data_IF_544440873420
#
_entry.id   IF_544440873420
#
_cell.length_a   1.000
_cell.length_b   1.000
_cell.length_c   1.000
_cell.angle_alpha   90.00
_cell.angle_beta   90.00
_cell.angle_gamma   90.00
#
_symmetry.space_group_name_H-M   'P 1'
#
loop_
_entity.id
_entity.type
_entity.pdbx_description
1 polymer ?
#
# COMPACT_ATOMS: atom_id res chain seq x y z
N UNK A 1 6.27 1.81 9.96
CA UNK A 1 6.86 2.79 8.83
C UNK A 1 6.70 3.66 8.13
N UNK A 2 6.77 4.71 8.10
CA UNK A 2 6.80 6.16 6.94
C UNK A 2 7.68 6.49 6.01
N UNK A 3 7.29 6.63 4.91
CA UNK A 3 7.67 6.86 3.66
C UNK A 3 7.30 8.12 3.34
N UNK A 4 8.50 9.25 3.24
CA UNK A 4 8.06 10.42 2.83
C UNK A 4 7.77 10.56 1.23
N UNK A 5 8.26 9.31 0.29
CA UNK A 5 8.34 9.43 -1.32
C UNK A 5 7.37 9.11 -1.55
N UNK A 6 7.62 8.45 -2.52
CA UNK A 6 7.26 7.57 -3.32
C UNK A 6 8.15 5.60 -3.47
N UNK A 7 7.19 4.88 -3.86
CA UNK A 7 7.50 3.53 -3.48
C UNK A 7 7.68 3.33 -4.72
N UNK A 8 8.95 2.54 -5.34
CA UNK A 8 8.95 2.25 -7.04
C UNK A 8 8.92 1.08 -6.99
N UNK A 9 8.97 0.63 -8.38
CA UNK A 9 8.93 -0.93 -9.08
C UNK A 9 9.84 -1.40 -8.42
N UNK A 10 9.57 -2.87 -7.58
CA UNK A 10 10.46 -4.34 -6.94
C UNK A 10 10.97 -4.09 -6.22
N UNK A 11 10.25 -3.06 -4.98
CA UNK A 11 10.59 -2.28 -3.73
C UNK A 11 9.27 -3.29 -3.19
N UNK A 12 9.82 -4.16 -1.99
CA UNK A 12 9.38 -4.77 -0.54
C UNK A 12 8.97 -3.77 0.43
N UNK A 13 8.13 -3.69 1.16
CA UNK A 13 7.90 -3.44 2.63
C UNK A 13 7.31 -4.30 3.35
N UNK A 14 8.29 -4.70 4.52
CA UNK A 14 7.52 -5.43 5.68
C UNK A 14 7.49 -4.40 6.94
N UNK A 15 6.01 -4.53 7.47
CA UNK A 15 6.22 -3.80 8.88
C UNK A 15 5.35 -4.57 9.65
N UNK A 16 6.02 -4.05 11.36
CA UNK A 16 4.85 -5.11 11.73
C UNK A 16 3.77 -4.24 12.52
N UNK A 17 3.73 -3.40 11.97
CA UNK A 17 2.95 -1.89 12.41
C UNK A 17 2.63 -1.59 10.84
N UNK A 18 1.57 -0.05 11.35
CA UNK A 18 1.10 0.57 10.40
C UNK A 18 2.26 0.75 9.11
N UNK A 19 1.83 1.15 7.57
CA UNK A 19 3.10 2.01 6.97
C UNK A 19 1.91 2.94 5.93
N UNK A 20 3.04 4.53 6.62
CA UNK A 20 2.60 5.14 5.97
C UNK A 20 3.32 6.10 4.78
N UNK A 21 2.36 5.92 3.48
CA UNK A 21 3.45 6.73 2.47
C UNK A 21 2.84 7.80 2.09
N UNK A 22 3.63 9.22 1.84
CA UNK A 22 3.60 10.55 1.79
C UNK A 22 3.31 10.70 0.17
N UNK A 23 3.81 9.46 -0.55
CA UNK A 23 3.32 9.74 -2.31
C UNK A 23 2.54 8.52 -2.89
N UNK A 24 2.95 7.79 -3.98
CA UNK A 24 2.60 6.99 -4.49
C UNK A 24 2.83 5.63 -4.90
N UNK A 25 2.53 3.92 -4.72
CA UNK A 25 3.06 2.98 -4.77
C UNK A 25 2.98 2.68 -6.27
N UNK A 26 4.39 1.52 -6.76
CA UNK A 26 4.36 1.58 -8.32
C UNK A 26 4.73 0.41 -8.12
N UNK A 27 3.87 -1.01 -8.59
CA UNK A 27 4.45 -2.25 -8.97
C UNK A 27 5.35 -2.32 -7.36
N UNK A 28 4.89 -2.54 -6.41
CA UNK A 28 5.22 -2.69 -5.42
C UNK A 28 4.56 -3.71 -4.14
N UNK A 29 5.63 -4.44 -3.04
CA UNK A 29 4.57 -5.19 -2.35
C UNK A 29 4.77 -4.18 -1.37
N UNK A 30 4.16 -4.21 -0.16
CA UNK A 30 3.57 -3.91 0.46
C UNK A 30 2.81 -5.07 1.81
N UNK A 31 3.22 -5.16 3.16
CA UNK A 31 2.74 -5.91 3.70
C UNK A 31 2.84 -5.32 5.61
N UNK A 32 1.62 -5.03 5.90
CA UNK A 32 2.01 -4.58 7.31
C UNK A 32 0.95 -5.76 8.48
N UNK A 33 1.51 -5.42 9.30
CA UNK A 33 0.67 -6.21 10.33
C UNK A 33 -0.56 -5.22 11.04
N UNK A 34 -0.98 -3.76 11.24
CA UNK A 34 -1.35 -2.74 10.83
C UNK A 34 -2.27 -2.84 9.57
N UNK A 35 -2.54 -0.94 9.69
CA UNK A 35 -2.79 -0.62 8.74
C UNK A 35 -1.82 0.27 7.69
N UNK A 36 -2.28 0.39 6.27
CA UNK A 36 -1.52 1.04 5.22
C UNK A 36 -2.65 2.31 4.54
N UNK A 37 -1.59 3.48 4.85
CA UNK A 37 -2.13 4.40 4.55
C UNK A 37 -1.27 5.06 3.56
N UNK A 38 -1.53 5.51 2.32
CA UNK A 38 -0.67 5.99 0.93
C UNK A 38 -1.98 7.39 0.87
N UNK A 39 -1.06 8.27 1.49
CA UNK A 39 -1.46 9.41 0.49
C UNK A 39 -1.70 9.95 -1.09
N UNK A 40 -1.26 9.08 -1.99
CA UNK A 40 -1.84 9.36 -3.23
C UNK A 40 -2.13 7.78 -3.68
N UNK A 41 -1.56 7.42 -4.88
CA UNK A 41 -2.47 6.16 -5.49
C UNK A 41 -1.50 4.79 -5.05
N UNK A 42 -2.48 3.86 -5.56
CA UNK A 42 -1.87 2.64 -5.73
C UNK A 42 -1.48 2.22 -7.30
N UNK A 43 -0.45 1.84 -7.64
CA UNK A 43 -0.66 1.89 -9.35
C UNK A 43 0.42 0.17 -9.46
N UNK A 44 -0.27 -1.00 -9.80
CA UNK A 44 0.21 -2.09 -9.38
C UNK A 44 0.95 -3.22 -10.54
N UNK A 45 0.23 -2.48 -11.98
CA UNK A 45 0.88 -2.82 -13.39
C UNK A 45 0.97 -4.37 -12.96
N UNK A 46 0.05 -4.89 -12.81
CA UNK A 46 -0.67 -5.97 -12.55
C UNK A 46 0.82 -7.00 -11.86
N UNK A 47 1.61 -6.36 -11.17
CA UNK A 47 2.73 -6.55 -10.14
C UNK A 47 2.42 -6.34 -8.80
N UNK A 48 1.96 -5.60 -8.83
CA UNK A 48 1.38 -4.93 -7.31
C UNK A 48 1.25 -5.75 -6.17
N UNK A 49 1.65 -5.73 -5.05
CA UNK A 49 0.46 -6.89 -4.01
C UNK A 49 0.29 -5.81 -2.80
N UNK A 50 -0.36 -5.29 -2.01
CA UNK A 50 -1.05 -4.47 -1.00
C UNK A 50 -1.47 -5.46 -0.20
N UNK A 51 -1.21 -6.04 1.50
CA UNK A 51 -1.55 -6.37 2.21
C UNK A 51 -1.28 -5.71 3.84
N UNK A 52 -2.49 -6.28 4.50
CA UNK A 52 -2.60 -5.28 5.78
C UNK A 52 -3.69 -6.35 6.50
N UNK A 53 -3.42 -6.09 7.84
CA UNK A 53 -4.06 -7.03 8.73
C UNK A 53 -5.81 -6.11 9.05
N UNK A 54 -5.31 -5.09 8.52
CA UNK A 54 -6.48 -4.18 9.39
C UNK A 54 -6.96 -3.26 8.01
N UNK A 55 -7.13 -2.06 8.02
CA UNK A 55 -7.18 -1.03 7.09
C UNK A 55 -6.05 -0.69 5.76
N UNK A 56 -6.65 -0.46 4.60
CA UNK A 56 -5.93 -0.13 3.79
C UNK A 56 -6.83 1.00 3.34
N UNK A 57 -5.45 1.84 3.42
CA UNK A 57 -6.23 3.47 2.84
C UNK A 57 -5.45 4.26 1.15
N UNK A 58 -5.85 4.63 0.60
CA UNK A 58 -5.61 5.06 -0.88
C UNK A 58 -6.74 6.06 -1.95
N UNK A 59 -5.88 7.04 -2.36
CA UNK A 59 -6.87 7.81 -3.51
C UNK A 59 -6.79 7.12 -4.30
N UNK A 60 -6.93 6.79 -4.89
CA UNK A 60 -6.75 5.51 -6.06
C UNK A 60 -6.11 4.32 -6.13
N UNK A 61 -7.02 3.46 -6.86
CA UNK A 61 -6.02 2.05 -7.26
C UNK A 61 -6.09 1.76 -8.53
N UNK A 62 -4.78 1.35 -9.25
CA UNK A 62 -5.00 0.93 -10.26
C UNK A 62 -4.30 -0.32 -10.91
N UNK A 63 -4.81 -1.45 -10.97
CA UNK A 63 -4.25 -2.92 -11.40
C UNK A 63 -3.32 -3.50 -10.12
N UNK A 64 -3.72 -3.14 -9.09
CA UNK A 64 -3.50 -3.91 -7.81
C UNK A 64 -3.95 -4.94 -7.33
N UNK A 65 -3.36 -5.53 -6.49
CA UNK A 65 -4.53 -6.65 -5.56
C UNK A 65 -4.20 -5.84 -4.35
N UNK A 66 -5.32 -6.12 -3.45
CA UNK A 66 -5.06 -5.68 -2.09
C UNK A 66 -5.61 -6.54 -1.67
N UNK A 67 -5.05 -6.62 -0.17
CA UNK A 67 -6.02 -7.59 0.95
C UNK A 67 -6.10 -7.12 1.98
N UNK A 68 -6.75 -6.77 2.40
CA UNK A 68 -7.27 -6.12 3.92
C UNK A 68 -8.08 -6.92 4.58
N UNK A 69 -7.87 -7.57 5.88
CA UNK A 69 -8.76 -8.03 6.51
C UNK A 69 -9.95 -7.26 6.97
N UNK A 70 -9.83 -6.07 7.54
CA UNK A 70 -10.73 -5.15 7.73
C UNK A 70 -11.30 -4.32 6.44
N UNK A 71 -10.57 -3.45 6.25
CA UNK A 71 -11.11 -2.62 4.86
C UNK A 71 -10.72 -2.02 3.95
N UNK A 72 -11.15 -2.01 2.98
CA UNK A 72 -10.14 -0.70 1.86
C UNK A 72 -11.12 0.47 1.82
N UNK A 73 -10.21 1.14 1.93
CA UNK A 73 -10.72 2.57 1.70
C UNK A 73 -10.56 3.24 0.74
N UNK A 74 -11.49 3.43 -0.16
CA UNK A 74 -10.52 4.23 -1.82
C UNK A 74 -11.28 5.94 -1.81
N UNK A 75 -10.44 6.97 -1.53
CA UNK A 75 -10.94 8.18 -2.07
C UNK A 75 -11.69 8.72 -2.96
#
# INVERSE_FOLDING_TARGET
>A
VHITGNILDDFKVKAKGSITVGGNVQSAVLEAGGSIAVKGGIIGKDKGHVKASEDIMAKFVENANLDARRNVIID
#
